data_IF_142868670066
#
_entry.id   IF_142868670066
#
_cell.length_a   1.000
_cell.length_b   1.000
_cell.length_c   1.000
_cell.angle_alpha   90.00
_cell.angle_beta   90.00
_cell.angle_gamma   90.00
#
_symmetry.space_group_name_H-M   'P 1'
#
loop_
_entity.id
_entity.type
_entity.pdbx_description
1 polymer ?
#
# COMPACT_ATOMS: atom_id res chain seq x y z
N UNK A 1 2.64 -4.73 12.38
CA UNK A 1 3.38 -3.40 12.91
C UNK A 1 4.79 -3.78 13.64
N UNK A 2 5.04 -4.73 14.24
CA UNK A 2 6.90 -5.45 15.13
C UNK A 2 7.38 -5.66 13.81
N UNK A 3 6.95 -6.64 13.19
CA UNK A 3 7.69 -6.80 11.90
C UNK A 3 8.37 -6.01 10.92
N UNK A 4 7.17 -4.97 10.71
CA UNK A 4 8.45 -3.84 9.99
C UNK A 4 9.30 -2.99 10.55
N UNK A 5 9.27 -3.16 12.02
CA UNK A 5 10.80 -2.31 12.33
C UNK A 5 11.63 -3.57 12.95
N UNK A 6 11.44 -4.93 12.25
CA UNK A 6 12.83 -5.18 12.46
C UNK A 6 14.63 -5.02 12.33
N UNK A 7 14.00 -3.61 11.87
CA UNK A 7 15.63 -2.83 11.97
C UNK A 7 16.23 -2.16 12.88
N UNK A 8 15.06 -1.81 13.56
CA UNK A 8 15.43 -1.57 15.39
C UNK A 8 15.97 -2.49 16.43
N UNK A 9 16.26 -4.00 15.99
CA UNK A 9 16.44 -5.07 16.94
C UNK A 9 15.74 -5.10 18.19
N UNK A 10 14.72 -4.16 19.02
CA UNK A 10 14.10 -4.50 20.12
C UNK A 10 12.36 -4.86 19.56
N UNK A 11 12.15 -5.14 18.22
CA UNK A 11 10.74 -5.36 18.37
C UNK A 11 11.66 -7.14 18.19
N UNK A 12 12.02 -7.53 18.04
CA UNK A 12 12.39 -9.16 18.03
C UNK A 12 12.17 -9.83 19.69
N UNK A 13 12.71 -9.06 20.49
CA UNK A 13 13.34 -9.09 21.68
C UNK A 13 11.56 -9.16 22.11
N UNK A 14 10.62 -8.38 22.10
CA UNK A 14 9.17 -8.39 22.48
C UNK A 14 8.76 -9.61 22.18
N UNK A 15 9.11 -9.71 20.96
CA UNK A 15 7.79 -11.05 20.26
C UNK A 15 8.91 -11.47 21.00
N UNK A 16 9.78 -12.54 21.35
CA UNK A 16 10.24 -13.45 21.91
C UNK A 16 9.85 -13.49 23.97
N UNK A 17 9.97 -12.82 24.06
CA UNK A 17 8.92 -12.81 25.07
C UNK A 17 7.54 -12.49 25.01
N UNK A 18 6.74 -12.22 24.20
CA UNK A 18 5.58 -13.13 24.51
C UNK A 18 5.19 -14.66 24.74
N UNK A 19 4.56 -15.29 25.24
CA UNK A 19 4.23 -16.29 25.90
C UNK A 19 2.88 -16.22 24.52
N UNK A 20 2.71 -17.09 23.49
CA UNK A 20 2.15 -17.24 22.72
C UNK A 20 1.72 -19.09 22.81
N UNK A 21 0.48 -19.34 22.75
CA UNK A 21 0.54 -21.12 22.22
C UNK A 21 1.02 -21.33 20.67
N UNK A 22 1.17 -22.05 20.02
CA UNK A 22 1.43 -22.46 19.43
C UNK A 22 0.74 -22.21 17.90
N UNK A 23 -0.79 -22.70 18.38
CA UNK A 23 -1.57 -22.56 17.13
C UNK A 23 -1.98 -21.21 17.09
N UNK A 24 -1.83 -20.01 18.24
CA UNK A 24 -2.23 -19.04 17.79
C UNK A 24 -0.68 -18.23 17.43
N UNK A 25 0.28 -18.72 17.65
CA UNK A 25 1.58 -18.42 16.95
C UNK A 25 1.74 -18.24 15.54
N UNK A 26 0.85 -19.59 15.34
CA UNK A 26 1.15 -19.99 13.53
C UNK A 26 0.35 -19.62 13.06
N UNK A 27 -1.53 -19.25 13.44
CA UNK A 27 -2.17 -18.16 13.28
C UNK A 27 -1.60 -16.49 12.74
N UNK A 28 -0.93 -16.06 13.71
CA UNK A 28 -0.37 -15.19 13.51
C UNK A 28 0.90 -14.99 12.16
N UNK A 29 1.67 -16.08 12.05
CA UNK A 29 2.90 -16.01 10.77
C UNK A 29 1.48 -16.08 9.95
N UNK A 30 0.81 -16.98 9.63
CA UNK A 30 0.09 -16.78 8.31
C UNK A 30 -0.58 -14.99 7.99
N UNK A 31 -1.13 -14.76 8.80
CA UNK A 31 -1.46 -13.56 9.03
C UNK A 31 -0.56 -11.72 8.11
N UNK A 32 1.28 -12.69 8.80
CA UNK A 32 2.33 -11.48 8.19
C UNK A 32 2.65 -11.52 6.91
N UNK A 33 1.88 -10.93 6.61
CA UNK A 33 2.39 -10.36 4.90
C UNK A 33 4.33 -10.04 4.99
N UNK A 34 5.02 -10.48 4.71
CA UNK A 34 6.14 -10.71 4.54
C UNK A 34 6.20 -9.16 3.46
N UNK A 35 6.35 -7.89 3.70
CA UNK A 35 7.36 -7.34 3.13
C UNK A 35 6.59 -6.94 1.62
N UNK A 36 5.65 -7.49 0.95
CA UNK A 36 5.14 -6.65 -0.20
C UNK A 36 4.24 -5.82 -0.37
N UNK A 37 4.98 -4.63 0.53
CA UNK A 37 3.89 -3.49 0.49
C UNK A 37 3.68 -3.07 -1.41
N UNK A 38 2.27 -3.44 -1.84
CA UNK A 38 2.10 -3.55 -3.36
C UNK A 38 2.59 -2.13 -4.16
N UNK A 39 3.43 -2.02 -4.51
CA UNK A 39 4.69 -0.60 -5.31
C UNK A 39 3.82 -0.22 -6.26
N UNK A 40 2.82 1.20 -5.84
CA UNK A 40 2.30 1.41 -6.79
C UNK A 40 3.21 2.29 -7.57
N UNK A 41 3.08 2.02 -9.12
CA UNK A 41 4.22 3.28 -10.25
C UNK A 41 2.83 3.79 -10.73
N UNK A 42 3.62 5.09 -11.03
CA UNK A 42 3.08 5.81 -12.38
C UNK A 42 3.64 5.14 -13.42
N UNK A 43 3.22 5.74 -15.27
CA UNK A 43 3.18 5.98 -16.19
C UNK A 43 4.72 5.55 -16.68
N UNK A 44 5.22 6.41 -15.67
CA UNK A 44 6.86 6.78 -15.70
C UNK A 44 7.86 6.18 -14.82
N UNK A 45 7.05 5.24 -14.02
CA UNK A 45 7.81 4.29 -13.31
C UNK A 45 8.69 5.49 -11.94
N UNK A 46 7.33 6.20 -11.55
CA UNK A 46 8.03 6.50 -10.25
C UNK A 46 6.89 6.01 -9.02
N UNK A 47 7.62 5.30 -8.15
CA UNK A 47 6.86 4.54 -7.01
C UNK A 47 6.11 6.33 -6.28
N UNK A 48 4.80 5.90 -6.49
CA UNK A 48 3.99 6.71 -5.93
C UNK A 48 3.85 6.66 -3.93
N UNK A 49 3.33 7.50 -3.58
CA UNK A 49 2.84 7.45 -2.13
C UNK A 49 1.57 7.81 -1.54
N UNK A 50 0.99 7.59 -0.24
CA UNK A 50 -0.59 7.93 -0.05
C UNK A 50 -0.40 9.51 0.05
N UNK A 51 -1.27 10.27 -0.40
CA UNK A 51 -1.29 11.72 -0.32
C UNK A 51 -0.42 12.41 -1.31
N UNK A 52 -0.26 11.77 -2.57
CA UNK A 52 0.97 11.85 -3.71
C UNK A 52 -0.25 13.04 -4.75
N UNK A 53 0.38 13.30 -5.36
CA UNK A 53 -0.56 14.57 -6.66
C UNK A 53 0.14 13.50 -8.02
N UNK A 54 -0.90 13.15 -8.74
CA UNK A 54 -0.68 12.54 -10.18
C UNK A 54 -1.39 13.05 -11.50
N UNK A 55 -0.56 13.25 -12.02
CA UNK A 55 -1.24 13.74 -13.79
C UNK A 55 -1.59 12.56 -14.94
N UNK A 56 -3.38 12.72 -15.50
CA UNK A 56 -3.68 11.77 -15.73
C UNK A 56 -2.96 12.30 -17.27
N UNK A 57 -2.27 11.13 -17.86
CA UNK A 57 -1.91 10.71 -19.16
C UNK A 57 -2.47 10.46 -20.55
N UNK A 58 -3.58 10.17 -20.14
CA UNK A 58 -4.72 10.11 -21.02
C UNK A 58 -5.95 10.52 -20.84
N UNK A 59 -7.19 10.86 -21.48
CA UNK A 59 -8.15 10.98 -21.69
C UNK A 59 -9.18 9.93 -21.19
N UNK A 60 -9.62 9.56 -19.77
CA UNK A 60 -10.31 8.78 -19.39
C UNK A 60 -11.90 9.02 -18.77
N UNK A 61 -13.07 8.07 -19.04
CA UNK A 61 -14.22 8.56 -18.68
C UNK A 61 -14.71 7.60 -17.48
N UNK A 62 -15.11 8.74 -16.80
CA UNK A 62 -15.09 8.27 -15.31
C UNK A 62 -16.07 7.44 -14.99
N UNK A 63 -16.21 6.36 -14.28
CA UNK A 63 -17.10 5.99 -14.13
C UNK A 63 -18.24 6.38 -12.88
N UNK A 64 -19.71 6.84 -12.97
CA UNK A 64 -20.66 7.44 -12.18
C UNK A 64 -20.75 8.41 -12.38
N UNK A 65 -19.82 9.49 -13.02
CA UNK A 65 -19.97 10.63 -12.93
C UNK A 65 -19.78 10.82 -14.75
N UNK A 66 -20.91 12.02 -14.83
CA UNK A 66 -20.86 12.47 -16.61
C UNK A 66 -19.77 13.51 -17.09
N UNK A 67 -18.62 13.57 -16.73
CA UNK A 67 -17.50 14.03 -16.80
C UNK A 67 -16.23 13.44 -17.15
N UNK A 68 -15.63 13.45 -18.52
CA UNK A 68 -14.28 12.77 -18.45
C UNK A 68 -13.41 13.67 -17.56
N UNK A 69 -12.41 12.35 -17.55
CA UNK A 69 -10.84 13.17 -16.76
C UNK A 69 -10.13 13.62 -18.20
N UNK A 70 -9.76 14.77 -18.87
CA UNK A 70 -9.13 15.01 -19.80
C UNK A 70 -7.48 14.82 -19.16
N UNK A 71 -6.74 14.34 -20.69
CA UNK A 71 -5.27 14.57 -20.69
C UNK A 71 -4.68 16.18 -19.57
N UNK A 72 -3.92 16.11 -18.96
CA UNK A 72 -3.63 16.98 -18.00
C UNK A 72 -4.21 17.45 -16.83
N UNK A 73 -5.11 16.82 -16.49
CA UNK A 73 -6.19 16.74 -15.29
C UNK A 73 -5.01 16.75 -14.24
N UNK A 74 -5.03 17.15 -12.91
CA UNK A 74 -4.39 16.71 -11.91
C UNK A 74 -5.01 16.23 -10.61
N UNK A 75 -4.80 15.24 -10.13
CA UNK A 75 -5.30 14.78 -9.14
C UNK A 75 -4.29 14.69 -7.96
N UNK A 76 -5.32 15.36 -7.01
CA UNK A 76 -4.41 15.89 -5.58
C UNK A 76 -5.18 14.85 -4.31
N UNK A 77 -4.01 14.52 -3.61
CA UNK A 77 -4.08 13.51 -2.43
C UNK A 77 -4.82 12.03 -2.55
N UNK A 78 -3.99 11.37 -3.35
CA UNK A 78 -4.42 10.18 -3.86
C UNK A 78 -4.05 9.00 -2.51
N UNK A 79 -5.10 8.03 -2.92
CA UNK A 79 -4.73 6.89 -2.03
C UNK A 79 -4.35 5.41 -2.59
N UNK A 80 -3.60 4.78 -1.79
CA UNK A 80 -3.06 3.57 -2.58
C UNK A 80 -3.91 2.47 -2.13
N UNK A 81 -4.48 1.76 -2.91
CA UNK A 81 -5.30 -0.01 -2.59
C UNK A 81 -4.28 -0.98 -2.39
N UNK A 82 -4.42 -1.28 -1.51
CA UNK A 82 -3.38 -1.99 -0.58
C UNK A 82 -3.54 -3.90 -1.26
N UNK A 83 -4.63 -3.56 -2.20
CA UNK A 83 -5.04 -5.56 -2.54
C UNK A 83 -4.38 -4.84 -3.99
N UNK A 84 -4.16 -4.17 -5.08
CA UNK A 84 -3.50 -3.81 -6.63
C UNK A 84 -2.59 -2.74 -6.70
N UNK A 85 -2.30 -3.03 -7.36
CA UNK A 85 -0.91 -2.19 -7.43
C UNK A 85 -1.46 -1.17 -8.92
N UNK A 86 -2.18 -1.64 -9.49
CA UNK A 86 -2.39 -0.43 -10.85
C UNK A 86 -3.95 0.36 -10.36
N UNK A 87 -4.09 0.46 -8.99
CA UNK A 87 -5.02 1.05 -8.53
C UNK A 87 -5.20 2.09 -7.81
N UNK A 88 -5.66 3.22 -7.88
CA UNK A 88 -5.19 4.56 -6.86
C UNK A 88 -6.49 5.36 -6.69
N UNK A 89 -7.15 5.50 -5.30
CA UNK A 89 -8.18 5.90 -4.90
C UNK A 89 -8.33 7.48 -4.84
#
# INVERSE_FOLDING_TARGET
MLHRLKAEGWPQDLLDMMYLDDDTKNWAKETIQEGDAVIHRDAHGNILSNGDKVVVTETLNVKGANISAKKGTVVHNIRLVHDNEEQIE
#
